data_IF_689291702873
#
_entry.id   IF_689291702873
#
_cell.length_a   1.000
_cell.length_b   1.000
_cell.length_c   1.000
_cell.angle_alpha   90.00
_cell.angle_beta   90.00
_cell.angle_gamma   90.00
#
_symmetry.space_group_name_H-M   'P 1'
#
loop_
_entity.id
_entity.type
_entity.pdbx_description
1 polymer ?
#
# COMPACT_ATOMS: atom_id res chain seq x y z
N UNK A 1 -1.17 -5.49 17.56
CA UNK A 1 -2.51 -5.37 16.73
C UNK A 1 -1.79 -6.88 15.66
N UNK A 2 -2.43 -7.59 15.51
CA UNK A 2 -1.89 -8.53 13.96
C UNK A 2 -1.51 -7.71 12.71
N UNK A 3 -0.54 -7.98 11.86
CA UNK A 3 -0.31 -7.41 10.79
C UNK A 3 -0.47 -8.98 9.88
N UNK A 4 -1.04 -8.11 8.49
CA UNK A 4 -0.95 -9.48 7.07
C UNK A 4 -0.13 -8.45 6.70
N UNK A 5 1.04 -9.04 5.85
CA UNK A 5 1.81 -8.32 4.99
C UNK A 5 2.29 -9.67 3.72
N UNK A 6 1.91 -8.88 2.45
CA UNK A 6 2.32 -9.94 1.31
C UNK A 6 3.79 -9.15 0.72
N UNK A 7 4.60 -9.92 -0.15
CA UNK A 7 5.85 -9.33 -0.21
C UNK A 7 5.83 -10.46 -1.97
N UNK A 8 6.08 -9.59 -2.32
CA UNK A 8 6.37 -9.65 -4.02
C UNK A 8 7.36 -9.03 -4.55
N UNK A 9 8.24 -9.68 -5.96
CA UNK A 9 9.16 -9.34 -6.26
C UNK A 9 8.41 -8.77 -8.15
N UNK A 10 8.88 -8.09 -8.14
CA UNK A 10 8.20 -7.30 -10.08
C UNK A 10 8.92 -8.53 -10.38
N UNK A 11 8.82 -7.98 -12.52
CA UNK A 11 9.77 -8.79 -12.87
C UNK A 11 10.78 -8.57 -13.16
N UNK A 12 11.01 -7.07 -12.83
CA UNK A 12 12.58 -6.39 -12.60
C UNK A 12 13.43 -6.65 -11.52
N UNK A 13 12.96 -7.62 -10.76
CA UNK A 13 13.10 -7.37 -9.18
C UNK A 13 13.17 -6.45 -8.59
N UNK A 14 12.33 -5.70 -8.63
CA UNK A 14 12.13 -4.45 -7.45
C UNK A 14 11.08 -5.49 -6.53
N UNK A 15 11.28 -5.25 -5.03
CA UNK A 15 10.37 -5.69 -3.73
C UNK A 15 8.97 -4.68 -4.09
N UNK A 16 8.18 -5.11 -3.49
CA UNK A 16 6.97 -4.40 -3.02
C UNK A 16 6.58 -4.78 -2.43
N UNK A 17 5.93 -4.66 -0.79
CA UNK A 17 5.30 -4.79 0.08
C UNK A 17 3.91 -4.68 0.10
N UNK A 18 2.91 -5.67 0.37
CA UNK A 18 1.34 -4.60 0.77
C UNK A 18 1.11 -5.35 2.17
N UNK A 19 0.80 -4.50 3.01
CA UNK A 19 0.35 -4.44 4.70
C UNK A 19 -0.68 -4.55 5.34
N UNK A 20 -1.68 -4.99 6.00
CA UNK A 20 -2.97 -5.28 5.86
C UNK A 20 -2.93 -4.80 7.75
N UNK A 21 -3.82 -4.07 8.33
CA UNK A 21 -3.76 -3.70 9.68
C UNK A 21 -5.06 -3.01 10.07
N UNK A 22 -5.69 -4.17 11.54
CA UNK A 22 -6.82 -3.45 11.71
C UNK A 22 -6.90 -1.86 12.12
N UNK A 23 -7.65 -0.76 11.53
CA UNK A 23 -7.87 0.47 12.12
C UNK A 23 -8.86 0.69 12.82
N UNK A 24 -8.56 1.44 13.59
CA UNK A 24 -10.30 2.60 14.15
C UNK A 24 -9.98 4.27 13.44
N UNK A 25 -8.75 4.11 12.79
CA UNK A 25 -9.19 5.42 11.74
C UNK A 25 -10.42 5.62 11.07
N UNK A 26 -10.67 6.75 10.88
CA UNK A 26 -11.51 7.20 9.75
C UNK A 26 -10.96 6.74 8.07
N UNK A 27 -11.90 6.44 7.16
CA UNK A 27 -11.50 6.39 6.09
C UNK A 27 -10.87 7.32 5.02
N UNK A 28 -9.87 6.96 4.93
CA UNK A 28 -8.75 8.06 3.73
C UNK A 28 -8.03 7.49 3.04
N UNK A 29 -8.87 8.62 1.96
CA UNK A 29 -7.84 7.85 0.40
C UNK A 29 -6.64 7.55 0.08
N UNK A 30 -5.82 6.88 -0.74
CA UNK A 30 -4.75 6.43 -1.19
C UNK A 30 -3.93 7.92 -0.84
N UNK A 31 -2.93 8.00 -0.03
CA UNK A 31 -2.03 9.28 0.61
C UNK A 31 -0.37 8.65 -0.41
N UNK A 32 -0.04 9.56 -0.45
CA UNK A 32 1.62 9.14 -0.60
C UNK A 32 3.02 9.80 -0.10
N UNK A 33 3.84 9.04 0.32
CA UNK A 33 4.47 9.83 1.12
C UNK A 33 6.19 9.21 0.53
N UNK A 34 7.32 9.84 0.68
CA UNK A 34 8.55 9.23 0.44
C UNK A 34 9.56 9.28 1.82
N UNK A 35 10.17 7.94 1.73
CA UNK A 35 10.71 8.03 3.11
C UNK A 35 12.12 6.96 2.20
N UNK A 36 12.90 7.20 2.81
CA UNK A 36 14.62 6.51 2.56
C UNK A 36 14.65 5.81 1.74
N UNK A 37 14.15 6.85 0.01
CA UNK A 37 14.30 6.42 -1.49
C UNK A 37 12.91 5.40 -1.26
N UNK A 38 12.15 4.52 -0.62
CA UNK A 38 11.10 3.85 -0.82
C UNK A 38 9.75 4.88 -1.20
N UNK A 39 8.82 5.08 -1.85
CA UNK A 39 7.65 4.88 -2.01
C UNK A 39 6.40 4.35 -1.09
N UNK A 40 5.85 5.03 -0.18
CA UNK A 40 4.93 4.65 0.78
C UNK A 40 3.47 4.80 -0.19
N UNK A 41 2.37 4.30 -0.46
CA UNK A 41 0.88 4.68 -0.11
C UNK A 41 0.40 4.01 0.70
N UNK A 42 -0.63 4.86 1.67
CA UNK A 42 -1.40 4.20 2.81
C UNK A 42 -2.41 4.69 2.19
N UNK A 43 -3.31 4.29 3.01
CA UNK A 43 -5.21 4.40 3.16
C UNK A 43 -6.01 3.44 3.79
N UNK A 44 -6.87 3.99 4.51
CA UNK A 44 -7.60 3.50 5.88
C UNK A 44 -9.33 3.94 4.93
N UNK A 45 -9.81 1.83 4.91
CA UNK A 45 -10.90 2.06 4.40
C UNK A 45 -11.37 0.07 5.38
N UNK A 46 -12.82 0.51 5.46
CA UNK A 46 -13.69 -0.87 6.06
C UNK A 46 -12.94 -1.03 6.89
N UNK A 47 -12.40 -0.19 7.97
CA UNK A 47 -11.45 -0.73 9.29
C UNK A 47 -10.73 -0.91 9.25
N UNK A 48 -10.06 -1.21 8.26
CA UNK A 48 -8.43 -1.42 7.95
C UNK A 48 -7.71 -0.72 7.38
N UNK A 49 -6.19 -0.35 7.84
CA UNK A 49 -5.45 0.41 7.07
C UNK A 49 -4.71 -0.29 6.07
N UNK A 50 -3.98 0.19 5.23
CA UNK A 50 -3.94 -0.73 4.11
C UNK A 50 -2.39 0.22 3.83
N UNK A 51 -1.29 -0.29 3.34
CA UNK A 51 -0.26 -0.03 2.73
C UNK A 51 0.69 -0.46 2.27
N UNK A 52 1.22 0.20 0.94
CA UNK A 52 2.37 -0.18 -0.30
C UNK A 52 3.65 0.35 -0.09
N UNK A 53 4.83 -0.62 0.02
CA UNK A 53 6.07 0.01 0.35
C UNK A 53 6.77 -0.94 -0.99
N UNK A 54 7.54 0.30 -1.79
CA UNK A 54 8.42 -0.14 -2.72
C UNK A 54 9.69 0.91 -3.11
N UNK A 55 10.26 0.36 -4.00
CA UNK A 55 10.98 1.31 -5.02
C UNK A 55 10.94 1.71 -6.65
N UNK A 56 9.00 1.01 -6.67
CA UNK A 56 8.55 1.28 -7.59
C UNK A 56 8.30 2.88 -7.77
N UNK A 57 8.23 3.43 -9.13
CA UNK A 57 7.68 4.66 -9.08
C UNK A 57 6.79 5.13 -8.80
N UNK A 58 6.31 6.39 -7.92
CA UNK A 58 5.31 7.05 -7.55
C UNK A 58 4.10 6.74 -8.32
N UNK A 59 4.30 7.18 -9.65
CA UNK A 59 3.23 7.09 -10.14
C UNK A 59 2.43 5.78 -10.74
N UNK A 60 3.10 4.80 -10.89
CA UNK A 60 2.85 3.18 -10.93
C UNK A 60 2.39 2.76 -9.54
N UNK A 61 3.03 3.41 -8.38
CA UNK A 61 2.65 2.60 -7.09
C UNK A 61 1.28 3.24 -6.83
N UNK A 62 0.67 4.56 -7.04
CA UNK A 62 -0.39 4.93 -7.09
C UNK A 62 -1.64 3.89 -8.00
N UNK A 63 -0.79 3.57 -9.13
CA UNK A 63 -1.82 2.82 -9.61
C UNK A 63 -2.13 1.37 -9.46
N UNK A 64 -1.23 0.99 -8.60
CA UNK A 64 -1.37 -0.26 -8.21
C UNK A 64 -2.30 -0.20 -6.91
N UNK A 65 -2.36 0.85 -6.12
CA UNK A 65 -2.66 0.89 -4.73
C UNK A 65 -4.55 1.61 -5.30
N UNK A 66 -4.99 1.86 -6.36
CA UNK A 66 -5.82 2.49 -6.67
C UNK A 66 -6.92 1.31 -7.14
N UNK A 67 -5.91 0.27 -7.70
CA UNK A 67 -6.51 -0.82 -8.36
C UNK A 67 -6.87 -1.87 -7.01
N UNK A 68 -5.92 -2.05 -6.48
CA UNK A 68 -6.31 -2.76 -4.81
C UNK A 68 -7.48 -2.50 -4.08
N UNK A 69 -7.47 -1.11 -4.09
CA UNK A 69 -8.56 -0.29 -3.41
C UNK A 69 -10.26 -0.70 -3.88
N UNK A 70 -10.74 -1.12 -5.98
CA UNK A 70 -11.32 -1.52 -5.93
C UNK A 70 -11.92 -2.81 -6.41
N UNK A 71 -10.40 -3.64 -6.10
CA UNK A 71 -10.68 -5.09 -5.69
C UNK A 71 -10.95 -5.63 -4.16
N UNK A 72 -10.69 -5.06 -3.59
CA UNK A 72 -10.81 -5.68 -1.84
C UNK A 72 -11.56 -4.84 -1.55
N UNK A 73 -12.74 -3.68 -1.81
CA UNK A 73 -13.91 -3.04 -1.46
C UNK A 73 -14.56 -2.47 -2.72
#
# INVERSE_FOLDING_TARGET
>A
MPVVQLDYLTKTGIPLSFSIVKSGEASRPPALEKHRGLNIVHWVMGGYGFMLVSRIPEAQLRVIAKGMQRRFF
#
